data_IF_822887156757
#
_entry.id   IF_822887156757
#
_cell.length_a   1.000
_cell.length_b   1.000
_cell.length_c   1.000
_cell.angle_alpha   90.00
_cell.angle_beta   90.00
_cell.angle_gamma   90.00
#
_symmetry.space_group_name_H-M   'P 1'
#
loop_
_entity.id
_entity.type
_entity.pdbx_description
1 polymer ?
#
# COMPACT_ATOMS: atom_id res chain seq x y z
N UNK A 1 19.72 9.32 -1.46
CA UNK A 1 18.43 9.22 -2.73
C UNK A 1 17.01 8.91 -1.97
N UNK A 2 16.05 9.55 -2.44
CA UNK A 2 14.75 9.87 -1.94
C UNK A 2 13.36 8.70 -2.50
N UNK A 3 12.52 8.51 -1.53
CA UNK A 3 11.56 7.52 -2.35
C UNK A 3 10.19 8.71 -2.59
N UNK A 4 10.19 8.53 -3.94
CA UNK A 4 8.69 9.53 -4.07
C UNK A 4 8.16 8.76 -4.63
N UNK A 5 6.64 9.19 -4.71
CA UNK A 5 5.90 8.60 -5.49
C UNK A 5 5.23 9.37 -6.66
N UNK A 6 4.93 8.71 -7.87
CA UNK A 6 4.85 9.93 -9.20
C UNK A 6 3.38 9.54 -9.53
N UNK A 7 2.28 10.42 -9.63
CA UNK A 7 1.24 10.60 -9.89
C UNK A 7 0.96 11.52 -11.50
N UNK A 8 0.90 10.17 -12.30
CA UNK A 8 0.99 10.87 -13.60
C UNK A 8 -0.54 10.77 -13.99
N UNK A 9 -0.87 12.07 -14.99
CA UNK A 9 -2.29 12.07 -15.77
C UNK A 9 -2.19 12.84 -17.58
N UNK A 10 -2.81 12.18 -17.97
CA UNK A 10 -2.82 12.71 -19.41
C UNK A 10 -3.84 14.07 -19.46
N UNK A 11 -2.95 15.11 -20.04
CA UNK A 11 -3.35 16.35 -20.52
C UNK A 11 -4.09 16.18 -21.32
N UNK A 12 -5.65 16.54 -21.74
CA UNK A 12 -6.13 16.35 -22.91
C UNK A 12 -6.90 17.74 -23.63
N UNK A 13 -7.42 17.58 -24.83
CA UNK A 13 -8.00 19.13 -25.44
C UNK A 13 -9.52 19.66 -24.48
N UNK A 14 -9.38 20.61 -24.52
CA UNK A 14 -10.47 21.36 -23.80
C UNK A 14 -10.66 20.20 -22.54
N UNK A 15 -10.02 20.08 -21.81
CA UNK A 15 -10.13 18.88 -20.92
C UNK A 15 -11.25 18.43 -20.82
N UNK A 16 -11.37 17.18 -21.94
CA UNK A 16 -12.09 16.53 -21.67
C UNK A 16 -11.50 15.25 -21.74
N UNK A 17 -12.14 14.21 -21.45
CA UNK A 17 -11.80 12.71 -21.09
C UNK A 17 -11.29 12.09 -22.77
N UNK A 18 -12.31 12.58 -23.82
CA UNK A 18 -12.27 12.16 -25.15
C UNK A 18 -10.96 13.34 -25.92
N UNK A 19 -10.74 14.12 -25.34
CA UNK A 19 -9.68 14.52 -25.98
C UNK A 19 -8.92 14.45 -26.97
N UNK A 20 -8.24 15.00 -27.57
CA UNK A 20 -6.73 14.82 -28.27
C UNK A 20 -5.40 14.50 -27.46
N UNK A 21 -4.74 13.49 -27.12
CA UNK A 21 -4.00 14.02 -25.58
C UNK A 21 -2.81 14.84 -26.54
N UNK A 22 -2.91 15.70 -25.35
CA UNK A 22 -1.46 16.85 -25.50
C UNK A 22 -0.16 16.75 -24.97
N UNK A 23 -0.31 15.92 -23.54
CA UNK A 23 0.93 15.82 -22.96
C UNK A 23 0.70 14.41 -21.52
N UNK A 24 1.53 14.64 -20.50
CA UNK A 24 1.48 14.02 -19.08
C UNK A 24 1.84 15.24 -18.09
N UNK A 25 0.87 15.58 -17.25
CA UNK A 25 1.29 15.92 -15.92
C UNK A 25 1.84 14.87 -15.63
N UNK A 26 2.68 14.97 -14.43
CA UNK A 26 3.45 14.25 -13.17
C UNK A 26 3.68 14.97 -12.50
N UNK A 27 3.40 14.37 -10.90
CA UNK A 27 3.49 14.81 -9.94
C UNK A 27 4.34 13.66 -8.81
N UNK A 28 5.57 14.78 -8.55
CA UNK A 28 6.26 13.80 -7.70
C UNK A 28 6.02 14.15 -5.98
N UNK A 29 6.05 13.41 -4.85
CA UNK A 29 5.46 13.75 -3.86
C UNK A 29 6.82 12.94 -2.85
N UNK A 30 7.24 13.61 -1.74
CA UNK A 30 7.95 12.62 -0.70
C UNK A 30 6.93 11.55 0.00
N UNK A 31 7.21 10.38 -1.16
CA UNK A 31 6.53 9.22 -0.65
C UNK A 31 7.22 8.52 0.94
N UNK A 32 8.06 8.63 1.43
CA UNK A 32 8.92 8.04 2.58
C UNK A 32 7.96 9.00 3.52
N UNK A 33 7.78 10.07 4.07
CA UNK A 33 6.89 10.92 5.01
C UNK A 33 5.47 10.52 4.90
N UNK A 34 4.94 10.42 3.64
CA UNK A 34 3.51 10.20 3.58
C UNK A 34 3.33 8.50 4.25
N UNK A 35 3.94 7.58 3.16
CA UNK A 35 4.17 6.39 4.30
C UNK A 35 4.64 6.01 5.52
N UNK A 36 5.45 6.65 5.91
CA UNK A 36 5.49 7.02 7.48
C UNK A 36 4.54 7.12 7.97
N UNK A 37 3.85 8.29 7.75
CA UNK A 37 2.13 9.07 8.43
C UNK A 37 1.46 7.64 8.18
N UNK A 38 1.18 7.84 7.26
CA UNK A 38 -0.31 6.18 7.18
C UNK A 38 0.35 5.04 8.17
N UNK A 39 1.49 4.32 8.27
CA UNK A 39 1.61 3.05 8.93
C UNK A 39 1.76 3.41 10.60
N UNK A 40 2.09 4.79 10.74
CA UNK A 40 2.35 5.36 12.55
C UNK A 40 1.44 5.00 12.57
N UNK A 41 -0.13 6.00 12.06
CA UNK A 41 -1.09 6.19 12.26
C UNK A 41 -2.41 4.92 12.56
N UNK A 42 -1.51 3.86 12.37
CA UNK A 42 -2.44 2.87 12.21
C UNK A 42 -2.50 2.23 13.91
N UNK A 43 -3.54 1.77 14.70
CA UNK A 43 -3.72 1.49 16.43
C UNK A 43 -3.70 0.22 16.13
N UNK A 44 -2.55 -0.26 16.87
CA UNK A 44 -2.19 -1.77 17.16
C UNK A 44 -2.46 -2.02 18.60
N UNK A 45 -3.10 -3.41 19.04
CA UNK A 45 -3.26 -3.70 21.13
C UNK A 45 -1.52 -3.66 21.17
N UNK A 46 -0.35 -4.03 20.47
CA UNK A 46 1.36 -4.27 20.94
C UNK A 46 2.24 -3.63 19.89
N UNK A 47 2.97 -2.49 19.26
CA UNK A 47 2.82 -2.15 18.94
C UNK A 47 4.58 -2.83 18.82
N UNK A 48 5.07 -3.19 20.26
CA UNK A 48 6.49 -3.95 19.70
C UNK A 48 5.94 -5.49 19.51
N UNK A 49 4.84 -5.59 19.02
CA UNK A 49 4.70 -7.52 18.51
C UNK A 49 3.84 -7.50 17.26
N UNK A 50 3.44 -5.79 16.86
CA UNK A 50 2.74 -5.94 15.38
C UNK A 50 3.85 -4.91 14.51
N UNK A 51 3.64 -5.10 13.45
CA UNK A 51 3.81 -4.70 12.10
C UNK A 51 2.71 -4.22 11.49
N UNK A 52 2.50 -3.38 10.75
CA UNK A 52 1.82 -2.00 10.01
C UNK A 52 2.55 -2.30 8.43
N UNK A 53 1.76 -3.00 7.53
CA UNK A 53 2.92 -2.88 6.20
C UNK A 53 1.41 -2.34 4.85
N UNK A 54 2.01 -1.40 4.17
CA UNK A 54 1.60 -1.70 2.96
C UNK A 54 2.25 -1.88 1.80
N UNK A 55 1.27 -2.78 1.17
CA UNK A 55 2.00 -3.33 -0.19
C UNK A 55 1.53 -2.65 -1.76
N UNK A 56 2.13 -2.70 -2.41
CA UNK A 56 1.82 -2.62 -4.14
C UNK A 56 0.65 -4.08 -4.47
N UNK A 57 0.50 -3.70 -5.48
CA UNK A 57 -0.25 -4.80 -6.16
C UNK A 57 0.39 -6.08 -6.33
N UNK A 58 1.62 -6.37 -6.25
CA UNK A 58 2.61 -7.19 -6.47
C UNK A 58 2.94 -7.83 -5.36
N UNK A 59 2.42 -7.45 -4.33
CA UNK A 59 2.73 -7.27 -2.81
C UNK A 59 4.15 -7.37 -2.05
N UNK A 60 4.89 -6.33 -3.20
CA UNK A 60 6.19 -5.14 -2.57
C UNK A 60 5.37 -4.08 -1.00
N UNK A 61 6.53 -4.68 -0.22
CA UNK A 61 6.26 -3.65 0.43
C UNK A 61 6.84 -2.36 0.28
N UNK A 62 5.94 -1.38 0.46
CA UNK A 62 6.14 0.01 0.04
C UNK A 62 6.52 1.08 0.99
N UNK A 63 5.48 0.41 2.26
CA UNK A 63 5.63 1.25 3.97
C UNK A 63 5.74 -0.19 4.73
N UNK A 64 6.38 0.61 5.72
CA UNK A 64 6.68 -0.14 7.07
C UNK A 64 6.64 0.38 8.25
N UNK A 65 6.12 -0.38 9.38
CA UNK A 65 5.99 0.40 10.76
C UNK A 65 7.27 0.56 11.03
N UNK A 66 7.84 -0.68 11.01
CA UNK A 66 9.46 -0.83 11.52
C UNK A 66 10.60 -0.58 10.35
N UNK A 67 10.16 0.13 9.42
CA UNK A 67 10.84 0.78 8.85
C UNK A 67 11.68 -0.42 7.88
N UNK A 68 11.66 -1.71 7.93
CA UNK A 68 12.44 -2.78 7.24
C UNK A 68 11.33 -3.47 5.99
N UNK A 69 12.37 -3.24 5.26
CA UNK A 69 11.81 -4.41 3.43
C UNK A 69 11.37 -3.59 2.63
N UNK A 70 11.31 -2.02 3.14
CA UNK A 70 10.62 -0.90 2.23
C UNK A 70 11.69 -1.27 0.69
N UNK A 71 10.78 -1.45 -0.31
CA UNK A 71 11.13 -1.77 -2.07
C UNK A 71 11.81 -3.03 -1.98
N UNK A 72 12.39 -3.54 -1.07
CA UNK A 72 13.22 -4.74 -1.08
C UNK A 72 12.16 -6.03 -0.66
N UNK A 73 11.47 -6.41 0.47
CA UNK A 73 10.49 -7.35 0.67
C UNK A 73 9.39 -7.88 0.14
N UNK A 74 9.06 -8.97 -0.41
CA UNK A 74 7.86 -9.29 -0.71
C UNK A 74 7.15 -9.77 0.45
N UNK A 75 5.70 -9.53 0.32
CA UNK A 75 5.22 -10.09 1.98
C UNK A 75 4.66 -11.48 1.33
N UNK A 76 4.39 -12.65 1.97
CA UNK A 76 3.87 -13.86 1.01
C UNK A 76 2.33 -13.64 1.64
N UNK A 77 1.59 -12.39 1.20
CA UNK A 77 0.09 -13.18 1.27
C UNK A 77 -0.57 -14.45 1.10
N UNK A 78 -1.08 -14.75 2.19
CA UNK A 78 -1.60 -16.15 1.74
C UNK A 78 -3.34 -15.57 1.91
N UNK A 79 -3.85 -16.26 1.16
CA UNK A 79 -5.67 -15.59 0.59
C UNK A 79 -6.06 -16.69 0.45
N UNK A 80 -7.25 -16.95 0.36
CA UNK A 80 -8.28 -17.81 -0.19
C UNK A 80 -9.39 -16.87 -0.44
N UNK A 81 -9.22 -15.37 -0.02
CA UNK A 81 -10.18 -14.35 -0.38
C UNK A 81 -9.43 -13.37 -0.89
N UNK A 82 -9.71 -12.73 -1.90
CA UNK A 82 -8.80 -11.86 -2.75
C UNK A 82 -8.95 -10.71 -2.27
N UNK A 83 -9.99 -10.02 -1.42
CA UNK A 83 -10.36 -8.61 -0.94
C UNK A 83 -9.48 -9.06 0.53
N UNK A 84 -9.69 -9.07 1.34
CA UNK A 84 -9.48 -9.12 3.00
C UNK A 84 -9.72 -10.51 3.78
N UNK A 85 -8.65 -10.48 4.45
CA UNK A 85 -8.90 -11.71 5.50
C UNK A 85 -8.12 -11.37 6.74
N UNK A 86 -8.25 -12.63 7.07
CA UNK A 86 -7.09 -13.32 8.60
C UNK A 86 -7.05 -14.76 8.11
N UNK A 87 -5.84 -14.95 8.66
CA UNK A 87 -4.80 -16.13 9.23
C UNK A 87 -3.85 -16.15 9.75
N UNK A 88 -3.31 -17.20 10.18
CA UNK A 88 -1.93 -17.53 10.89
C UNK A 88 -1.01 -17.87 10.02
N UNK A 89 0.40 -17.77 9.94
CA UNK A 89 1.14 -18.07 9.45
C UNK A 89 1.71 -18.97 9.58
N UNK A 90 2.92 -19.66 9.25
CA UNK A 90 3.89 -21.33 9.65
C UNK A 90 4.71 -20.98 11.04
N UNK A 91 4.75 -19.24 11.22
CA UNK A 91 5.12 -18.96 12.94
C UNK A 91 4.36 -18.75 14.07
N UNK A 92 2.82 -19.33 13.48
CA UNK A 92 1.75 -18.58 14.68
C UNK A 92 1.33 -17.05 14.67
N UNK A 93 1.84 -16.10 13.62
CA UNK A 93 1.94 -14.85 13.58
C UNK A 93 0.18 -14.94 13.26
N UNK A 94 -0.36 -13.70 13.69
CA UNK A 94 -1.69 -13.58 12.75
C UNK A 94 -1.80 -12.39 11.80
N UNK A 95 -2.21 -12.91 10.60
CA UNK A 95 -2.25 -11.84 9.88
C UNK A 95 -3.67 -11.37 9.17
N UNK A 96 -3.73 -10.27 9.39
CA UNK A 96 -4.84 -9.60 8.88
C UNK A 96 -4.70 -8.31 7.65
N UNK A 97 -5.43 -8.50 6.86
CA UNK A 97 -5.21 -7.89 5.44
C UNK A 97 -6.27 -7.25 5.13
N UNK A 98 -6.41 -6.02 3.86
CA UNK A 98 -7.32 -5.64 3.40
C UNK A 98 -6.99 -4.73 2.09
N UNK A 99 -7.26 -5.16 0.80
CA UNK A 99 -7.00 -4.74 -0.88
C UNK A 99 -7.85 -2.85 -0.48
N UNK A 100 -7.61 -2.42 -0.86
CA UNK A 100 -7.64 -0.92 -0.88
C UNK A 100 -9.19 -0.82 -2.28
N UNK A 101 -10.19 -0.43 -2.09
CA UNK A 101 -11.42 -0.56 -2.68
C UNK A 101 -11.32 0.30 -3.78
N UNK A 102 -10.97 1.39 -3.71
CA UNK A 102 -10.86 2.42 -4.26
C UNK A 102 -11.60 3.74 -4.07
N UNK A 103 -12.63 4.29 -5.04
CA UNK A 103 -13.18 5.29 -4.44
C UNK A 103 -14.54 5.81 -5.77
N UNK A 104 -15.30 5.49 -5.59
CA UNK A 104 -16.22 6.06 -6.88
C UNK A 104 -15.82 5.40 -8.26
N UNK A 105 -15.38 5.78 -9.52
CA UNK A 105 -15.26 5.25 -10.58
C UNK A 105 -13.44 4.80 -10.48
N UNK A 106 -12.49 5.19 -9.17
CA UNK A 106 -11.51 5.26 -9.79
C UNK A 106 -11.14 3.81 -8.64
N UNK A 107 -10.90 2.95 -9.43
CA UNK A 107 -10.50 1.04 -8.80
C UNK A 107 -9.24 1.32 -7.95
N UNK A 108 -8.66 2.06 -7.52
CA UNK A 108 -7.59 2.31 -6.77
C UNK A 108 -6.43 1.54 -7.63
N UNK A 109 -5.64 1.48 -6.66
CA UNK A 109 -3.71 0.96 -7.39
C UNK A 109 -3.53 -0.70 -7.00
N UNK A 110 -5.14 -0.94 -6.23
CA UNK A 110 -4.77 -2.49 -5.86
C UNK A 110 -3.97 -2.74 -4.90
N UNK A 111 -3.16 -1.81 -4.09
CA UNK A 111 -2.25 -2.25 -2.87
C UNK A 111 -3.19 -2.79 -1.79
N UNK A 112 -2.53 -3.61 -0.77
CA UNK A 112 -3.11 -4.23 0.55
C UNK A 112 -2.43 -3.24 1.90
N UNK A 113 -3.62 -3.10 2.89
CA UNK A 113 -2.73 -2.74 4.08
C UNK A 113 -2.90 -3.85 5.00
N UNK A 114 -1.86 -3.93 5.26
CA UNK A 114 -1.31 -5.30 6.54
C UNK A 114 -0.97 -5.40 8.04
N UNK A 115 -1.67 -5.82 8.44
CA UNK A 115 -1.38 -5.98 10.04
C UNK A 115 -0.50 -7.45 10.09
N UNK A 116 0.71 -7.56 10.73
CA UNK A 116 1.37 -9.16 11.70
C UNK A 116 1.54 -9.14 12.76
N UNK A 117 0.92 -9.57 13.39
CA UNK A 117 0.84 -9.68 14.91
C UNK A 117 1.95 -11.28 15.49
N UNK A 118 2.62 -10.65 16.21
CA UNK A 118 3.80 -12.08 16.09
C UNK A 118 2.94 -12.87 17.55
N UNK A 119 3.22 -14.10 17.18
CA UNK A 119 2.71 -14.74 18.70
C UNK A 119 3.61 -14.53 20.00
N UNK A 120 2.89 -15.21 20.99
CA UNK A 120 4.06 -15.02 22.08
C UNK A 120 4.94 -16.15 22.48
#
# INVERSE_FOLDING_TARGET
>A
DAQVATYCASVRADGRSDGAPLGILAIHFDWEAQANAIVQGVRVDDPNRSRVLLLDADRRVIAASDGQGILDERFPLQSAHPTCGTYRDGRGALVGFHRTPGYETYRGLGWYGVIVSRAD
#
